data_IF_295611491706
#
_entry.id   IF_295611491706
#
_cell.length_a   1.000
_cell.length_b   1.000
_cell.length_c   1.000
_cell.angle_alpha   90.00
_cell.angle_beta   90.00
_cell.angle_gamma   90.00
#
_symmetry.space_group_name_H-M   'P 1'
#
loop_
_entity.id
_entity.type
_entity.pdbx_description
1 polymer ?
#
# COMPACT_ATOMS: atom_id res chain seq x y z
N UNK A 1 6.63 -3.21 19.90
CA UNK A 1 6.89 -2.14 18.69
C UNK A 1 6.10 -1.06 19.86
N UNK A 2 6.55 0.08 20.13
CA UNK A 2 5.73 1.43 20.45
C UNK A 2 5.09 2.12 19.83
N UNK A 3 3.72 1.24 20.33
CA UNK A 3 2.16 1.79 19.76
C UNK A 3 1.48 3.35 19.43
N UNK A 4 2.55 4.24 19.98
CA UNK A 4 2.47 5.50 19.93
C UNK A 4 3.78 6.36 19.43
N UNK A 5 3.67 7.40 19.06
CA UNK A 5 4.89 8.32 18.78
C UNK A 5 5.55 9.06 20.16
N UNK A 6 7.14 8.60 20.31
CA UNK A 6 7.39 9.10 21.46
C UNK A 6 7.53 10.83 21.39
N UNK A 7 6.84 11.55 22.59
CA UNK A 7 7.05 12.95 22.22
C UNK A 7 5.69 14.21 21.93
N UNK A 8 5.18 12.82 21.22
CA UNK A 8 3.81 13.90 21.02
C UNK A 8 2.63 13.56 22.23
N UNK A 9 2.09 15.11 22.41
CA UNK A 9 1.42 15.33 23.00
C UNK A 9 -0.47 14.81 22.88
N UNK A 10 -0.89 13.63 22.81
CA UNK A 10 -2.29 13.62 22.40
C UNK A 10 -3.27 14.09 22.79
N UNK A 11 -3.16 15.06 23.51
CA UNK A 11 -4.08 16.36 23.63
C UNK A 11 -4.04 17.43 22.72
N UNK A 12 -3.17 17.57 22.10
CA UNK A 12 -2.86 18.55 20.95
C UNK A 12 -3.69 19.08 20.22
N UNK A 13 -4.55 20.08 19.53
CA UNK A 13 -4.75 20.17 18.34
C UNK A 13 -3.67 19.22 17.06
N UNK A 14 -4.94 18.53 16.16
CA UNK A 14 -4.12 18.00 14.61
C UNK A 14 -4.53 16.91 14.54
N UNK A 15 -4.38 16.41 13.04
CA UNK A 15 -5.09 15.42 12.47
C UNK A 15 -4.18 14.20 13.09
N UNK A 16 -5.26 12.73 13.85
CA UNK A 16 -4.86 11.86 13.69
C UNK A 16 -5.54 10.14 12.84
N UNK A 17 -4.77 9.64 12.26
CA UNK A 17 -5.17 9.03 11.55
C UNK A 17 -5.33 7.78 12.33
N UNK A 18 -6.28 6.96 12.55
CA UNK A 18 -6.63 5.88 13.73
C UNK A 18 -6.96 4.58 13.05
N UNK A 19 -6.34 3.73 13.27
CA UNK A 19 -6.78 2.25 13.00
C UNK A 19 -7.47 1.77 14.19
N UNK A 20 -8.93 0.65 14.25
CA UNK A 20 -9.16 -0.11 15.24
C UNK A 20 -9.45 -1.37 14.12
N UNK A 21 -8.87 -2.23 15.09
CA UNK A 21 -9.29 -3.76 14.44
C UNK A 21 -10.36 -4.14 15.60
N UNK A 22 -10.99 -5.25 14.58
CA UNK A 22 -11.93 -5.97 15.35
C UNK A 22 -11.02 -7.04 16.40
N UNK A 23 -11.61 -7.37 17.41
CA UNK A 23 -11.40 -8.72 18.25
C UNK A 23 -10.62 -10.26 17.77
N UNK A 24 -11.62 -10.61 16.38
CA UNK A 24 -12.00 -11.22 15.50
C UNK A 24 -11.80 -11.40 14.59
N UNK A 25 -10.74 -10.89 13.57
CA UNK A 25 -10.39 -10.96 12.37
C UNK A 25 -11.21 -11.75 11.50
N UNK A 26 -11.05 -12.63 11.79
CA UNK A 26 -11.57 -13.79 10.68
C UNK A 26 -13.03 -13.88 10.49
N UNK A 27 -13.67 -13.79 10.92
CA UNK A 27 -14.90 -13.43 11.25
C UNK A 27 -15.82 -12.20 10.27
N UNK A 28 -14.56 -11.26 9.75
CA UNK A 28 -15.18 -10.00 8.56
C UNK A 28 -16.65 -9.52 9.90
N UNK A 29 -16.97 -9.25 10.80
CA UNK A 29 -18.18 -8.56 11.57
C UNK A 29 -18.51 -7.38 10.80
N UNK A 30 -17.46 -6.88 10.38
CA UNK A 30 -18.50 -5.29 10.18
C UNK A 30 -19.11 -5.42 8.38
N UNK A 31 -18.40 -6.24 7.55
CA UNK A 31 -19.17 -5.44 6.52
C UNK A 31 -18.51 -6.73 5.65
N UNK A 32 -18.59 -6.80 3.81
CA UNK A 32 -18.10 -7.74 2.91
C UNK A 32 -17.61 -6.61 1.86
N UNK A 33 -16.80 -6.97 1.18
CA UNK A 33 -15.99 -6.28 -0.30
C UNK A 33 -17.04 -6.71 -1.13
N UNK A 34 -17.63 -5.89 -1.88
CA UNK A 34 -18.42 -5.93 -3.18
C UNK A 34 -18.02 -5.04 -4.33
N UNK A 35 -18.67 -5.41 -5.78
CA UNK A 35 -18.09 -4.70 -6.36
C UNK A 35 -16.97 -5.36 -7.63
N UNK A 36 -16.63 -4.08 -8.66
CA UNK A 36 -15.73 -4.59 -9.48
C UNK A 36 -14.46 -3.45 -9.71
N UNK A 37 -13.28 -3.53 -9.62
CA UNK A 37 -12.41 -3.37 -9.51
C UNK A 37 -12.07 -2.49 -10.92
N UNK A 38 -12.81 -3.06 -11.95
CA UNK A 38 -12.87 -1.88 -13.51
C UNK A 38 -13.40 -1.10 -13.32
N UNK A 39 -14.66 -0.79 -12.39
CA UNK A 39 -15.02 0.51 -12.59
C UNK A 39 -14.83 1.49 -11.40
N UNK A 40 -14.73 2.97 -11.72
CA UNK A 40 -14.13 4.03 -11.28
C UNK A 40 -14.73 4.38 -10.22
N UNK A 41 -14.05 4.73 -9.34
CA UNK A 41 -14.67 5.24 -7.70
C UNK A 41 -15.82 6.39 -7.94
N UNK A 42 -16.77 5.96 -7.39
CA UNK A 42 -18.48 6.72 -7.89
C UNK A 42 -19.04 6.18 -8.93
N UNK A 43 -18.62 4.88 -9.23
CA UNK A 43 -19.85 4.23 -9.86
C UNK A 43 -20.68 3.36 -9.43
N UNK A 44 -21.72 2.86 -9.13
CA UNK A 44 -22.06 1.74 -8.50
C UNK A 44 -21.97 0.67 -8.32
N UNK A 45 -21.55 0.33 -9.04
CA UNK A 45 -20.51 -1.23 -9.10
C UNK A 45 -18.85 -1.05 -8.95
N UNK A 46 -18.70 0.67 -8.63
CA UNK A 46 -17.43 0.30 -7.81
C UNK A 46 -17.20 -0.08 -6.56
N UNK A 47 -16.09 -0.81 -6.03
CA UNK A 47 -15.02 -1.06 -4.80
C UNK A 47 -15.44 -0.78 -3.83
N UNK A 48 -16.27 -0.81 -3.18
CA UNK A 48 -17.24 -0.69 -1.37
C UNK A 48 -17.27 -1.75 -0.72
N UNK A 49 -17.35 -1.47 0.67
CA UNK A 49 -18.42 -2.03 1.89
C UNK A 49 -19.23 -2.30 2.06
N UNK A 50 -20.10 -3.23 1.82
CA UNK A 50 -21.63 -3.66 2.05
C UNK A 50 -21.47 -4.01 3.58
N UNK A 51 -22.01 -2.77 4.08
CA UNK A 51 -21.49 -3.41 5.76
C UNK A 51 -22.83 -3.83 6.48
N UNK A 52 -22.38 -4.75 6.96
CA UNK A 52 -23.90 -5.36 8.71
C UNK A 52 -24.28 -4.64 9.49
N UNK A 53 -25.33 -4.83 9.73
CA UNK A 53 -26.18 -4.46 10.82
C UNK A 53 -25.00 -4.03 12.09
N UNK A 54 -23.90 -4.63 12.57
CA UNK A 54 -22.56 -4.46 13.12
C UNK A 54 -22.04 -3.67 12.61
N UNK A 55 -21.20 -3.30 11.10
CA UNK A 55 -20.92 -2.26 10.80
C UNK A 55 -21.32 -1.08 10.40
N UNK A 56 -22.74 -0.93 10.03
CA UNK A 56 -23.55 -0.25 9.96
C UNK A 56 -23.62 0.93 11.49
N UNK A 57 -23.59 0.25 12.53
CA UNK A 57 -23.53 0.70 14.13
C UNK A 57 -22.92 1.42 14.46
N UNK A 58 -21.25 0.76 13.86
CA UNK A 58 -19.91 1.28 14.29
C UNK A 58 -19.96 2.68 13.51
N UNK A 59 -20.15 2.85 12.46
CA UNK A 59 -20.31 4.18 11.18
C UNK A 59 -21.49 5.15 11.97
N UNK A 60 -22.40 4.77 12.23
CA UNK A 60 -23.10 5.57 13.16
C UNK A 60 -22.84 6.08 14.33
N UNK A 61 -22.09 5.31 15.21
CA UNK A 61 -21.20 5.51 16.54
C UNK A 61 -19.92 6.57 16.30
N UNK A 62 -19.22 6.13 14.94
CA UNK A 62 -18.17 6.82 14.63
C UNK A 62 -17.79 8.17 14.36
N UNK A 63 -19.56 8.39 13.52
CA UNK A 63 -19.69 9.86 13.12
C UNK A 63 -20.89 10.67 13.97
N UNK A 64 -21.39 10.02 15.54
CA UNK A 64 -22.21 10.56 16.08
C UNK A 64 -21.86 10.41 17.49
N UNK A 65 -21.65 9.44 17.79
CA UNK A 65 -20.87 9.43 19.43
C UNK A 65 -19.88 10.12 19.36
N UNK A 66 -18.58 9.87 18.96
CA UNK A 66 -17.67 10.85 19.11
C UNK A 66 -17.94 12.79 18.97
N UNK A 67 -18.34 13.13 17.97
CA UNK A 67 -18.63 14.40 17.83
C UNK A 67 -19.75 14.99 19.18
N UNK A 68 -20.53 14.07 19.36
CA UNK A 68 -21.47 14.58 20.33
C UNK A 68 -20.87 14.74 21.93
N UNK A 69 -19.38 13.64 22.04
CA UNK A 69 -18.93 13.87 23.71
C UNK A 69 -17.98 14.76 23.36
N UNK A 70 -17.22 15.00 22.28
CA UNK A 70 -16.07 15.81 22.18
C UNK A 70 -16.50 16.82 20.62
N UNK A 71 -17.16 17.80 21.12
CA UNK A 71 -16.98 18.81 19.67
C UNK A 71 -16.26 19.62 18.99
N UNK A 72 -15.13 19.28 19.68
CA UNK A 72 -13.86 19.91 18.99
C UNK A 72 -13.40 19.05 18.26
N UNK A 73 -13.73 17.34 17.90
CA UNK A 73 -13.67 17.10 17.27
C UNK A 73 -14.43 16.58 15.68
N UNK A 74 -13.38 16.92 14.51
CA UNK A 74 -14.36 16.67 13.25
C UNK A 74 -14.22 15.06 12.31
N UNK A 75 -14.63 14.06 12.23
CA UNK A 75 -14.36 13.35 11.56
C UNK A 75 -14.15 13.60 9.91
N UNK A 76 -12.92 13.69 9.46
CA UNK A 76 -12.82 13.82 8.21
C UNK A 76 -12.81 12.47 6.97
N UNK A 77 -12.18 11.75 7.00
CA UNK A 77 -12.42 10.74 6.10
C UNK A 77 -12.55 9.58 7.05
N UNK A 78 -12.85 8.18 6.57
CA UNK A 78 -13.33 7.43 7.33
C UNK A 78 -13.29 5.99 6.41
N UNK A 79 -13.14 4.22 6.14
CA UNK A 79 -13.74 3.24 6.17
C UNK A 79 -13.92 2.26 7.00
N UNK A 80 -14.94 1.70 6.94
CA UNK A 80 -15.13 0.99 7.78
C UNK A 80 -15.19 -0.18 6.92
N UNK A 81 -13.74 -1.53 6.82
CA UNK A 81 -13.38 -2.72 6.49
C UNK A 81 -14.50 -3.68 6.84
N UNK A 82 -13.96 -4.94 6.57
CA UNK A 82 -14.72 -5.74 7.22
C UNK A 82 -14.10 -6.42 8.46
N UNK A 83 -12.65 -6.34 8.78
CA UNK A 83 -12.46 -7.16 10.18
C UNK A 83 -11.51 -5.58 10.71
N UNK A 84 -11.50 -4.42 10.18
CA UNK A 84 -11.19 -3.41 10.84
C UNK A 84 -11.51 -1.94 10.24
N UNK A 85 -11.27 -0.72 11.32
CA UNK A 85 -11.46 0.68 10.33
C UNK A 85 -10.51 1.51 10.55
N UNK A 86 -10.45 2.26 9.56
CA UNK A 86 -9.49 3.32 9.49
C UNK A 86 -10.31 4.82 9.43
N UNK A 87 -9.85 5.61 10.14
CA UNK A 87 -10.34 6.89 9.97
C UNK A 87 -9.49 8.21 10.74
N UNK A 88 -9.86 9.28 10.00
CA UNK A 88 -9.04 10.67 10.19
C UNK A 88 -9.94 11.48 11.03
N UNK A 89 -9.24 11.91 12.29
CA UNK A 89 -9.60 13.07 12.95
C UNK A 89 -8.89 14.27 13.01
N UNK A 90 -10.25 15.27 12.75
CA UNK A 90 -9.29 16.70 13.49
C UNK A 90 -9.64 17.04 14.53
N UNK A 91 -8.80 17.30 15.78
CA UNK A 91 -8.76 18.15 16.61
C UNK A 91 -8.49 19.55 16.77
N UNK A 92 -9.60 20.44 16.62
CA UNK A 92 -9.33 21.58 16.64
C UNK A 92 -8.79 22.70 17.46
N UNK A 93 -8.76 21.71 18.72
CA UNK A 93 -8.35 22.17 19.64
C UNK A 93 -8.33 21.81 21.32
N UNK A 94 -7.68 22.10 21.79
CA UNK A 94 -7.17 21.28 23.04
C UNK A 94 -8.62 20.21 23.54
N UNK A 95 -7.94 18.89 23.68
CA UNK A 95 -9.12 18.13 24.06
C UNK A 95 -9.88 17.99 25.12
N UNK A 96 -10.83 18.88 25.34
CA UNK A 96 -12.06 18.78 26.21
C UNK A 96 -13.05 18.37 26.13
N UNK A 97 -13.75 17.21 26.96
CA UNK A 97 -15.09 16.96 26.82
C UNK A 97 -16.42 17.96 27.14
N UNK A 98 -17.37 17.40 26.71
CA UNK A 98 -18.60 17.80 26.94
C UNK A 98 -19.24 18.60 28.26
N UNK A 99 -18.61 18.22 29.21
CA UNK A 99 -18.32 18.58 30.44
C UNK A 99 -17.10 19.19 31.25
N UNK A 100 -16.40 19.65 30.13
CA UNK A 100 -15.55 20.41 30.40
C UNK A 100 -14.26 19.65 31.32
N UNK A 101 -13.85 18.38 31.10
CA UNK A 101 -12.73 17.57 31.30
C UNK A 101 -11.74 17.67 30.21
N UNK A 102 -10.71 17.96 31.05
CA UNK A 102 -9.34 18.08 29.84
C UNK A 102 -9.54 15.69 29.78
N UNK A 103 -9.28 15.86 28.67
CA UNK A 103 -8.87 14.28 28.02
C UNK A 103 -7.67 14.42 27.30
N UNK A 104 -7.48 12.76 26.70
CA UNK A 104 -6.42 12.61 25.70
C UNK A 104 -7.20 11.89 24.53
N UNK A 105 -6.71 12.00 23.60
CA UNK A 105 -6.89 10.98 22.00
C UNK A 105 -7.32 9.23 22.50
N UNK A 106 -6.63 8.88 23.36
CA UNK A 106 -6.57 7.44 24.29
C UNK A 106 -8.24 6.78 24.94
N UNK A 107 -8.50 8.14 25.46
CA UNK A 107 -9.68 7.89 26.62
C UNK A 107 -10.72 8.23 24.88
N UNK A 108 -10.84 9.05 23.86
CA UNK A 108 -11.93 9.34 23.20
C UNK A 108 -12.32 8.05 22.36
N UNK A 109 -10.75 7.50 22.10
CA UNK A 109 -11.22 5.94 20.98
C UNK A 109 -11.25 4.76 21.89
N UNK A 110 -11.37 4.78 23.70
CA UNK A 110 -11.63 4.27 24.38
C UNK A 110 -12.77 4.34 24.69
N UNK A 111 -13.98 5.18 25.21
CA UNK A 111 -15.00 5.54 24.80
C UNK A 111 -16.26 5.45 23.51
N UNK A 112 -15.31 5.31 22.13
CA UNK A 112 -15.80 4.90 21.49
C UNK A 112 -16.66 3.60 21.44
N UNK A 113 -15.08 2.82 21.55
CA UNK A 113 -15.41 1.42 21.49
C UNK A 113 -16.05 0.78 22.74
N UNK A 114 -15.81 1.35 23.67
CA UNK A 114 -16.87 0.78 25.04
C UNK A 114 -18.24 1.18 24.52
N UNK A 115 -19.17 2.61 23.68
CA UNK A 115 -19.79 2.05 23.29
C UNK A 115 -20.44 1.39 21.98
N UNK A 116 -19.94 0.82 21.17
CA UNK A 116 -20.04 -0.07 20.33
C UNK A 116 -19.98 -1.43 21.35
N UNK A 117 -18.80 -1.32 21.54
CA UNK A 117 -19.34 -2.72 22.80
C UNK A 117 -20.58 -2.82 23.30
N UNK A 118 -21.12 -2.34 24.01
CA UNK A 118 -22.53 -2.52 24.47
C UNK A 118 -23.43 -2.66 23.15
N UNK A 119 -23.88 -1.48 22.53
CA UNK A 119 -24.24 -1.63 21.22
C UNK A 119 -24.09 -3.32 20.30
N UNK A 120 -22.96 -3.68 20.34
CA UNK A 120 -23.02 -4.92 19.94
C UNK A 120 -23.22 -6.35 20.25
N UNK A 121 -23.34 -5.94 21.95
CA UNK A 121 -23.82 -7.26 22.55
C UNK A 121 -25.10 -7.33 22.91
N UNK A 122 -25.93 -6.03 22.51
CA UNK A 122 -27.22 -5.99 22.23
C UNK A 122 -28.04 -6.42 20.91
N UNK A 123 -27.45 -6.27 20.01
CA UNK A 123 -27.64 -6.95 18.43
C UNK A 123 -27.48 -8.51 18.71
N UNK A 124 -26.32 -9.09 19.25
CA UNK A 124 -26.21 -10.65 19.40
C UNK A 124 -27.06 -11.26 19.88
N UNK A 125 -26.94 -10.22 21.18
CA UNK A 125 -28.42 -10.86 22.48
C UNK A 125 -29.77 -11.03 21.72
N UNK A 126 -30.07 -10.19 20.69
CA UNK A 126 -31.39 -10.36 19.92
C UNK A 126 -31.37 -11.24 19.22
N UNK A 127 -30.06 -11.99 18.20
CA UNK A 127 -30.21 -12.79 17.42
C UNK A 127 -29.72 -14.37 18.23
N UNK A 128 -29.53 -14.47 19.15
CA UNK A 128 -30.34 -15.57 20.10
C UNK A 128 -31.25 -16.11 20.63
N UNK A 129 -32.73 -14.79 20.24
CA UNK A 129 -33.73 -15.37 20.65
C UNK A 129 -34.78 -15.00 19.20
N UNK A 130 -33.70 -14.93 18.61
CA UNK A 130 -34.69 -15.19 17.07
C UNK A 130 -34.73 -16.33 16.28
N UNK A 131 -33.55 -17.13 16.95
CA UNK A 131 -33.07 -18.59 15.99
C UNK A 131 -34.42 -19.56 16.35
N UNK A 132 -35.31 -19.57 16.99
CA UNK A 132 -36.30 -20.72 16.87
C UNK A 132 -36.64 -20.83 15.16
N UNK A 133 -36.62 -22.33 14.62
CA UNK A 133 -36.50 -22.45 13.20
C UNK A 133 -38.48 -22.73 13.22
N UNK A 134 -39.27 -21.73 12.61
CA UNK A 134 -40.16 -22.19 12.01
C UNK A 134 -40.58 -22.87 10.66
N UNK A 135 -41.19 -23.54 10.63
CA UNK A 135 -41.10 -24.60 9.69
C UNK A 135 -41.27 -24.26 8.25
N UNK A 136 -40.90 -24.06 7.46
CA UNK A 136 -41.20 -23.89 5.52
C UNK A 136 -42.21 -24.69 5.36
N UNK A 137 -43.35 -24.15 4.95
CA UNK A 137 -44.25 -25.12 3.54
C UNK A 137 -44.47 -24.17 2.92
N UNK A 138 -44.43 -24.37 1.78
CA UNK A 138 -45.02 -23.84 0.22
C UNK A 138 -44.04 -23.52 -0.62
N UNK A 139 -43.55 -24.06 -1.28
CA UNK A 139 -42.95 -23.90 -2.81
C UNK A 139 -43.88 -23.60 -3.58
N UNK A 140 -43.62 -22.46 -4.63
CA UNK A 140 -44.43 -21.69 -5.10
C UNK A 140 -43.41 -21.59 -6.68
N UNK A 141 -43.54 -22.38 -7.69
CA UNK A 141 -42.84 -22.69 -8.84
C UNK A 141 -43.23 -20.99 -9.61
N UNK A 142 -42.04 -20.69 -10.33
CA UNK A 142 -42.19 -19.95 -11.10
C UNK A 142 -42.70 -20.29 -13.22
N UNK A 143 -43.31 -19.95 -13.14
CA UNK A 143 -43.81 -19.76 -14.75
C UNK A 143 -43.01 -19.13 -15.63
N UNK A 144 -42.74 -19.09 -16.90
CA UNK A 144 -42.02 -18.57 -17.66
C UNK A 144 -42.88 -17.34 -18.57
N UNK A 145 -42.42 -16.34 -18.91
CA UNK A 145 -42.71 -14.99 -19.97
C UNK A 145 -41.83 -14.84 -20.87
N UNK A 146 -42.25 -15.33 -21.85
CA UNK A 146 -41.47 -15.06 -23.29
C UNK A 146 -41.90 -13.50 -23.56
N UNK A 147 -41.01 -12.15 -23.66
CA UNK A 147 -41.79 -11.26 -24.49
C UNK A 147 -40.48 -10.89 -25.05
N UNK A 148 -39.83 -10.85 -26.39
CA UNK A 148 -39.40 -10.22 -27.51
C UNK A 148 -39.81 -9.01 -27.42
N UNK A 149 -38.72 -8.01 -27.83
CA UNK A 149 -39.48 -6.80 -28.31
C UNK A 149 -37.57 -6.40 -28.58
N UNK A 150 -37.57 -5.90 -30.12
CA UNK A 150 -36.36 -5.67 -30.76
C UNK A 150 -36.18 -4.21 -30.67
N UNK A 151 -35.02 -3.62 -30.33
CA UNK A 151 -34.84 -2.00 -30.47
C UNK A 151 -33.82 -1.61 -32.04
N UNK A 152 -34.52 -0.90 -32.86
CA UNK A 152 -33.69 -0.33 -33.92
C UNK A 152 -32.65 0.74 -33.02
N UNK A 153 -31.95 0.54 -34.20
CA UNK A 153 -30.26 2.04 -34.22
C UNK A 153 -30.93 2.93 -34.18
N UNK A 154 -30.58 4.27 -33.68
CA UNK A 154 -30.35 5.45 -33.65
C UNK A 154 -29.04 6.34 -33.91
N UNK A 155 -28.57 6.13 -34.87
CA UNK A 155 -27.36 6.71 -34.96
C UNK A 155 -27.22 8.26 -34.71
N UNK A 156 -26.69 9.31 -33.91
CA UNK A 156 -26.34 10.34 -33.61
C UNK A 156 -24.44 10.45 -33.42
N UNK A 157 -23.91 10.44 -34.58
CA UNK A 157 -22.38 11.26 -33.72
C UNK A 157 -22.48 12.84 -33.63
N UNK A 158 -22.23 13.25 -32.24
CA UNK A 158 -21.66 14.77 -31.68
C UNK A 158 -20.22 14.50 -31.61
N UNK A 159 -19.53 15.12 -32.29
CA UNK A 159 -17.93 15.25 -32.30
C UNK A 159 -17.45 16.53 -31.25
N UNK A 160 -16.88 16.24 -30.13
CA UNK A 160 -16.50 18.04 -29.52
C UNK A 160 -15.66 18.29 -29.82
N UNK A 161 -15.05 19.68 -30.14
CA UNK A 161 -14.49 20.38 -30.59
C UNK A 161 -13.28 20.47 -29.36
N UNK A 162 -12.11 20.65 -29.74
CA UNK A 162 -11.16 21.10 -28.68
C UNK A 162 -11.10 22.57 -28.71
N UNK A 163 -10.99 22.83 -27.26
CA UNK A 163 -11.07 24.04 -26.82
C UNK A 163 -9.31 23.73 -26.03
N UNK A 164 -8.60 25.00 -26.69
CA UNK A 164 -7.08 25.28 -25.64
C UNK A 164 -7.43 25.90 -25.03
N UNK A 165 -7.01 25.95 -23.55
CA UNK A 165 -6.15 26.74 -22.81
C UNK A 165 -5.47 26.21 -22.58
N UNK A 166 -4.07 26.92 -22.27
CA UNK A 166 -2.72 26.30 -21.04
C UNK A 166 -2.77 27.63 -20.52
N UNK A 167 -2.77 26.92 -19.23
CA UNK A 167 -1.61 28.04 -18.61
C UNK A 167 -0.80 26.89 -17.93
N UNK A 168 0.77 27.10 -18.29
CA UNK A 168 1.73 26.50 -17.56
C UNK A 168 2.07 26.82 -16.38
N UNK A 169 2.24 25.73 -15.62
CA UNK A 169 2.87 26.32 -13.87
C UNK A 169 4.13 25.78 -14.53
N UNK A 170 5.02 26.78 -13.74
CA UNK A 170 6.74 27.03 -13.38
C UNK A 170 7.27 25.86 -12.89
N UNK A 171 8.14 24.94 -12.96
CA UNK A 171 8.67 23.79 -12.05
C UNK A 171 9.18 24.17 -10.71
N UNK A 172 8.48 24.55 -9.45
CA UNK A 172 9.35 24.38 -8.53
C UNK A 172 9.85 23.30 -8.52
N UNK A 173 11.54 23.09 -8.32
CA UNK A 173 12.46 22.39 -7.80
C UNK A 173 11.85 21.58 -6.61
N UNK A 174 12.90 20.21 -6.22
CA UNK A 174 12.47 19.28 -5.59
C UNK A 174 10.85 18.83 -5.12
N UNK A 175 10.64 17.81 -5.59
CA UNK A 175 10.09 16.55 -4.96
C UNK A 175 10.50 15.79 -5.12
N UNK A 176 11.61 14.98 -4.12
CA UNK A 176 11.95 13.71 -4.25
C UNK A 176 10.64 13.25 -3.95
N UNK A 177 10.31 12.07 -4.57
CA UNK A 177 8.85 11.48 -4.25
C UNK A 177 8.72 10.70 -2.64
N UNK A 178 8.04 10.86 -1.68
CA UNK A 178 8.43 10.36 -0.07
C UNK A 178 7.89 8.50 -0.45
N UNK A 179 9.38 7.60 -0.93
CA UNK A 179 8.24 6.83 -0.32
C UNK A 179 7.95 6.49 1.07
N UNK A 180 6.51 6.25 0.91
CA UNK A 180 5.45 5.90 1.98
C UNK A 180 5.63 4.56 2.47
N UNK A 181 6.84 4.29 2.64
CA UNK A 181 7.35 2.94 4.19
C UNK A 181 6.20 3.09 4.92
N UNK A 182 5.20 3.04 4.77
CA UNK A 182 4.34 2.93 6.17
C UNK A 182 4.12 1.64 6.48
N UNK A 183 5.37 0.98 6.41
CA UNK A 183 5.01 -0.62 6.80
C UNK A 183 3.89 -1.04 7.96
N UNK A 184 3.06 -1.08 7.34
CA UNK A 184 1.73 -1.56 8.86
C UNK A 184 2.59 -3.18 8.96
N UNK A 185 3.45 -3.34 10.21
CA UNK A 185 3.16 -4.81 10.40
C UNK A 185 2.41 -5.63 11.07
N UNK A 186 1.54 -5.96 10.74
CA UNK A 186 1.00 -7.00 11.43
C UNK A 186 1.56 -7.42 12.26
N UNK A 187 1.60 -7.17 13.41
CA UNK A 187 1.86 -7.48 15.14
C UNK A 187 1.54 -9.06 15.19
N UNK A 188 2.62 -10.13 15.00
CA UNK A 188 2.40 -11.21 15.89
C UNK A 188 1.96 -11.42 17.62
N UNK A 189 1.55 -11.89 17.79
CA UNK A 189 1.11 -12.40 19.45
C UNK A 189 2.34 -11.58 20.06
N UNK A 190 2.09 -10.40 20.59
CA UNK A 190 3.41 -10.58 22.09
C UNK A 190 2.61 -11.15 23.35
N UNK A 191 3.29 -12.37 23.84
CA UNK A 191 3.25 -12.77 24.81
C UNK A 191 3.84 -11.83 25.62
N UNK A 192 3.19 -11.02 26.52
CA UNK A 192 3.29 -10.08 27.70
C UNK A 192 2.24 -9.73 28.18
N UNK A 193 1.82 -10.70 29.20
CA UNK A 193 1.04 -9.83 30.38
C UNK A 193 -0.25 -8.67 30.01
N UNK A 194 -1.23 -9.06 29.28
CA UNK A 194 -2.32 -8.24 28.58
C UNK A 194 -2.91 -8.32 30.61
N UNK A 195 -2.82 -7.01 30.98
CA UNK A 195 -3.81 -6.42 31.64
C UNK A 195 -5.27 -6.67 30.96
N UNK A 196 -5.68 -8.10 31.29
CA UNK A 196 -7.24 -8.33 31.28
C UNK A 196 -7.73 -7.35 31.36
N UNK A 197 -8.52 -6.40 30.23
CA UNK A 197 -9.54 -5.53 30.84
C UNK A 197 -10.48 -6.47 30.97
N UNK A 198 -11.13 -6.28 32.67
CA UNK A 198 -12.16 -7.02 32.65
C UNK A 198 -13.14 -6.85 32.13
N UNK A 199 -13.79 -6.99 31.24
CA UNK A 199 -14.99 -7.25 31.17
C UNK A 199 -16.46 -7.92 32.06
N UNK A 200 -16.81 -7.15 33.08
CA UNK A 200 -17.28 -7.95 34.14
C UNK A 200 -18.46 -8.89 33.33
N UNK A 201 -18.77 -9.23 32.48
CA UNK A 201 -20.01 -10.37 31.85
C UNK A 201 -19.56 -11.22 31.02
N UNK A 202 -17.90 -11.18 31.22
CA UNK A 202 -17.24 -12.44 30.59
C UNK A 202 -17.93 -12.48 28.95
N UNK A 203 -18.52 -11.56 28.32
CA UNK A 203 -18.21 -11.60 27.01
C UNK A 203 -17.62 -11.00 26.35
N UNK A 204 -16.97 -11.32 24.71
CA UNK A 204 -16.33 -10.97 23.88
C UNK A 204 -16.60 -9.69 23.36
N UNK A 205 -15.48 -8.84 23.16
CA UNK A 205 -15.27 -7.35 22.91
C UNK A 205 -15.90 -7.37 20.90
N UNK A 206 -16.05 -6.56 20.33
CA UNK A 206 -16.35 -6.24 19.39
C UNK A 206 -15.31 -6.01 18.86
N UNK A 207 -13.81 -4.91 19.71
CA UNK A 207 -12.77 -4.47 19.16
C UNK A 207 -11.78 -5.16 19.87
N UNK A 208 -10.43 -5.66 19.30
CA UNK A 208 -9.18 -5.43 19.88
C UNK A 208 -8.83 -4.67 20.95
N UNK A 209 -7.96 -4.79 21.49
CA UNK A 209 -6.97 -3.96 22.46
C UNK A 209 -6.25 -2.81 22.30
N UNK A 210 -6.39 -1.89 22.48
CA UNK A 210 -5.76 -0.79 21.67
C UNK A 210 -6.08 -0.27 20.64
N UNK A 211 -5.33 0.52 20.29
CA UNK A 211 -5.52 1.16 18.31
C UNK A 211 -3.91 1.54 17.92
N UNK A 212 -4.05 1.74 16.61
CA UNK A 212 -2.88 2.37 15.90
C UNK A 212 -3.13 3.45 15.77
N UNK A 213 -2.30 4.59 15.44
CA UNK A 213 -2.29 6.04 15.08
C UNK A 213 -1.08 6.65 14.13
N UNK A 214 -1.39 7.40 13.25
CA UNK A 214 -0.50 7.86 12.31
C UNK A 214 -0.53 9.13 12.40
N UNK A 215 0.43 10.27 12.79
CA UNK A 215 0.22 11.60 12.78
C UNK A 215 0.62 12.35 11.92
N UNK A 216 0.58 12.55 10.57
CA UNK A 216 0.68 13.28 9.25
C UNK A 216 1.59 14.43 9.65
N UNK A 217 3.27 14.61 9.99
CA UNK A 217 4.31 15.34 10.40
C UNK A 217 4.51 16.46 9.02
N UNK A 218 4.85 15.72 7.71
CA UNK A 218 5.03 16.20 6.66
C UNK A 218 3.97 16.72 5.44
N UNK A 219 4.35 17.57 4.56
CA UNK A 219 3.15 18.00 3.40
C UNK A 219 2.97 16.80 2.55
N UNK A 220 1.91 16.74 2.16
CA UNK A 220 1.63 15.85 1.42
C UNK A 220 1.05 14.87 2.28
N UNK A 221 1.19 14.73 3.49
CA UNK A 221 1.13 13.22 4.10
C UNK A 221 -0.61 12.78 4.37
N UNK A 222 -1.08 13.86 5.22
CA UNK A 222 -2.61 13.70 5.17
C UNK A 222 -3.15 13.52 3.78
N UNK A 223 -3.49 13.97 2.47
CA UNK A 223 -3.75 13.77 1.48
C UNK A 223 -3.29 12.02 0.63
N UNK A 224 -2.10 11.41 1.16
CA UNK A 224 -2.14 10.26 1.32
C UNK A 224 -2.80 9.60 1.87
N UNK A 225 -2.85 10.02 2.90
CA UNK A 225 -3.57 9.29 4.51
C UNK A 225 -4.83 8.95 3.50
N UNK A 226 -5.71 10.31 3.15
CA UNK A 226 -6.87 10.15 2.79
C UNK A 226 -6.82 9.77 1.46
N UNK A 227 -6.28 9.22 0.69
CA UNK A 227 -5.65 8.75 -0.46
C UNK A 227 -6.67 7.15 -0.57
N UNK A 228 -5.40 6.33 0.84
CA UNK A 228 -5.64 5.23 1.25
C UNK A 228 -6.81 5.29 1.98
N UNK A 229 -6.94 5.76 2.58
CA UNK A 229 -8.72 5.09 3.11
C UNK A 229 -9.77 5.30 2.02
N UNK A 230 -9.92 6.23 1.06
CA UNK A 230 -10.43 5.64 0.49
C UNK A 230 -10.44 4.57 -0.91
N UNK A 231 -8.99 4.13 -1.14
CA UNK A 231 -8.71 3.25 -1.76
C UNK A 231 -8.99 2.30 -1.45
N UNK A 232 -8.80 1.97 0.16
CA UNK A 232 -8.94 0.66 0.54
C UNK A 232 -9.61 -0.47 0.55
N UNK A 233 -10.71 -0.01 -0.02
CA UNK A 233 -11.79 -1.22 -0.57
C UNK A 233 -11.29 -1.92 -2.12
N UNK A 234 -11.07 -1.39 -3.27
CA UNK A 234 -10.13 -1.35 -3.51
C UNK A 234 -9.37 -2.24 -3.69
N UNK A 235 -8.23 -1.58 -3.88
CA UNK A 235 -6.94 -2.02 -2.80
C UNK A 235 -7.31 -3.81 -2.63
N UNK A 236 -8.30 -3.72 -1.33
CA UNK A 236 -8.35 -4.93 -0.74
C UNK A 236 -8.99 -6.42 -1.91
N UNK A 237 -10.11 -5.86 -3.04
CA UNK A 237 -10.55 -6.35 -3.68
C UNK A 237 -9.34 -7.12 -4.96
N UNK A 238 -8.51 -5.86 -5.41
CA UNK A 238 -7.54 -6.25 -6.23
C UNK A 238 -6.80 -7.39 -5.55
N UNK A 239 -6.12 -7.11 -4.16
CA UNK A 239 -5.45 -8.22 -3.83
C UNK A 239 -5.91 -9.74 -3.47
N UNK A 240 -7.66 -9.74 -3.25
CA UNK A 240 -8.14 -10.93 -2.92
C UNK A 240 -8.33 -11.36 -4.52
N UNK A 241 -8.42 -11.07 -5.43
CA UNK A 241 -8.61 -11.33 -6.60
C UNK A 241 -6.90 -11.67 -7.45
N UNK A 242 -5.84 -11.38 -6.47
CA UNK A 242 -4.55 -11.57 -7.70
C UNK A 242 -4.46 -12.15 -5.97
N UNK A 243 -4.36 -13.16 -5.43
CA UNK A 243 -3.50 -13.54 -4.58
C UNK A 243 -1.78 -13.93 -4.65
N UNK A 244 -1.29 -14.37 -5.78
CA UNK A 244 -0.07 -14.85 -6.08
C UNK A 244 0.58 -14.12 -6.56
N UNK A 245 0.26 -12.53 -7.12
CA UNK A 245 0.70 -11.48 -7.87
C UNK A 245 1.33 -10.74 -7.10
N UNK A 246 0.35 -10.18 -5.75
CA UNK A 246 0.00 -9.16 -4.78
C UNK A 246 0.87 -9.75 -3.19
N UNK A 247 1.08 -10.56 -3.62
CA UNK A 247 2.18 -11.51 -2.06
C UNK A 247 3.33 -11.33 -2.39
N UNK A 248 4.14 -10.95 -1.80
CA UNK A 248 5.84 -10.92 -1.44
C UNK A 248 6.00 -12.61 -1.17
N UNK A 249 6.93 -13.12 -2.54
CA UNK A 249 7.53 -14.51 -2.39
C UNK A 249 9.25 -14.19 -2.20
N UNK A 250 9.61 -15.12 -1.74
CA UNK A 250 10.38 -15.19 -1.51
C UNK A 250 11.32 -16.01 -1.81
N UNK A 251 12.87 -15.71 -2.40
CA UNK A 251 14.01 -16.06 -3.09
C UNK A 251 13.50 -16.91 -4.49
N UNK A 252 12.91 -15.61 -5.17
CA UNK A 252 12.01 -16.47 -6.73
C UNK A 252 12.85 -16.46 -7.94
N UNK A 253 13.95 -15.21 -7.76
CA UNK A 253 15.10 -15.34 -8.97
C UNK A 253 16.44 -15.86 -8.35
N UNK A 254 17.36 -16.60 -8.91
CA UNK A 254 18.94 -16.66 -8.99
C UNK A 254 19.16 -15.78 -9.69
N UNK A 255 19.95 -14.73 -9.16
CA UNK A 255 20.33 -13.89 -10.11
C UNK A 255 22.23 -14.48 -10.65
N UNK A 256 22.61 -15.49 -10.52
CA UNK A 256 23.74 -16.07 -10.68
C UNK A 256 25.15 -15.23 -10.19
N UNK A 257 25.20 -14.48 -9.37
CA UNK A 257 26.04 -13.55 -8.93
C UNK A 257 26.43 -14.40 -7.35
N UNK A 258 27.60 -14.29 -7.29
CA UNK A 258 28.27 -14.47 -6.13
C UNK A 258 28.62 -13.50 -5.41
N UNK A 259 28.62 -13.64 -3.63
CA UNK A 259 29.03 -12.32 -2.82
C UNK A 259 30.19 -11.81 -3.49
N UNK A 260 31.34 -12.86 -4.19
CA UNK A 260 32.60 -12.56 -4.34
C UNK A 260 32.86 -11.81 -5.58
N UNK A 261 32.05 -12.32 -6.18
CA UNK A 261 31.79 -11.52 -7.66
C UNK A 261 31.13 -10.12 -7.28
N UNK A 262 30.23 -10.14 -6.62
CA UNK A 262 29.82 -8.33 -6.47
C UNK A 262 30.75 -7.67 -5.66
N UNK A 263 31.78 -8.21 -4.66
CA UNK A 263 32.69 -7.63 -3.66
C UNK A 263 33.89 -7.17 -4.83
N UNK A 264 34.02 -8.45 -5.67
CA UNK A 264 34.78 -7.77 -6.73
C UNK A 264 34.82 -6.60 -7.84
N UNK A 265 33.23 -6.96 -8.24
CA UNK A 265 32.85 -5.25 -8.66
C UNK A 265 32.45 -4.22 -7.93
N UNK A 266 32.21 -4.11 -6.62
CA UNK A 266 31.79 -2.68 -6.17
C UNK A 266 33.92 -2.31 -5.70
N UNK A 267 34.51 -2.99 -5.77
CA UNK A 267 35.84 -2.38 -5.52
C UNK A 267 36.45 -1.77 -7.15
N UNK A 268 36.29 -2.61 -8.14
CA UNK A 268 36.33 -2.19 -9.83
C UNK A 268 35.17 -0.58 -9.97
N UNK A 269 34.23 -0.94 -9.36
CA UNK A 269 33.73 0.24 -9.72
C UNK A 269 33.95 1.62 -8.50
N UNK A 270 34.74 1.55 -7.99
CA UNK A 270 35.40 2.54 -7.03
C UNK A 270 34.12 2.95 -5.97
N UNK A 271 33.20 1.88 -5.43
CA UNK A 271 31.83 2.30 -4.81
C UNK A 271 32.53 1.46 -3.38
N UNK A 272 33.23 1.05 -3.24
CA UNK A 272 33.84 0.26 -1.44
C UNK A 272 35.71 0.14 -1.90
N UNK A 273 36.15 0.67 -0.90
CA UNK A 273 37.54 0.31 -0.76
C UNK A 273 37.74 -1.20 -0.68
N UNK A 274 38.96 -1.62 -0.88
CA UNK A 274 39.59 -3.10 -0.82
C UNK A 274 39.77 -3.19 0.25
N UNK A 275 39.86 -2.24 1.39
CA UNK A 275 40.22 -2.88 3.00
C UNK A 275 38.86 -2.33 3.56
N UNK A 276 37.78 -1.88 3.09
CA UNK A 276 36.73 -1.61 3.80
C UNK A 276 35.98 -2.18 4.57
N UNK A 277 36.70 -3.29 5.44
CA UNK A 277 35.54 -5.27 5.65
C UNK A 277 34.04 -4.36 5.91
N UNK A 278 35.03 -3.60 6.95
CA UNK A 278 32.94 -3.36 7.48
C UNK A 278 31.94 -2.68 7.28
N UNK A 279 32.17 -2.05 5.88
CA UNK A 279 31.01 -1.38 4.92
C UNK A 279 30.55 -2.69 4.15
N UNK A 280 31.96 -3.59 3.78
CA UNK A 280 31.14 -4.86 2.94
C UNK A 280 30.79 -6.03 3.86
N UNK A 281 31.18 -6.03 4.99
CA UNK A 281 30.31 -7.06 5.90
C UNK A 281 28.62 -6.74 6.42
N UNK A 282 28.57 -5.23 6.60
CA UNK A 282 27.01 -4.75 6.70
C UNK A 282 26.61 -4.68 5.43
N UNK A 283 26.93 -4.77 4.12
CA UNK A 283 25.83 -5.13 2.76
C UNK A 283 25.99 -6.48 2.89
N UNK A 284 26.78 -7.45 2.93
CA UNK A 284 26.65 -8.96 3.24
C UNK A 284 25.75 -9.40 3.93
N UNK A 285 25.36 -8.80 5.54
CA UNK A 285 24.36 -8.94 6.39
C UNK A 285 22.93 -8.66 5.93
N UNK A 286 22.79 -7.65 4.81
CA UNK A 286 21.81 -8.26 3.98
C UNK A 286 21.30 -8.55 2.77
N UNK A 287 22.33 -8.82 2.22
CA UNK A 287 22.01 -9.64 0.67
C UNK A 287 21.15 -11.21 0.88
N UNK A 288 20.52 -11.25 0.46
CA UNK A 288 19.16 -12.32 0.22
C UNK A 288 20.42 -13.82 -0.17
N UNK A 289 20.96 -14.69 -0.09
CA UNK A 289 21.62 -15.39 -0.84
C UNK A 289 21.54 -16.78 -0.13
N UNK A 290 21.18 -17.44 -1.62
CA UNK A 290 21.13 -19.54 -1.45
C UNK A 290 22.15 -19.85 -2.29
N UNK A 291 22.81 -20.97 -1.78
CA UNK A 291 23.52 -21.91 -2.84
C UNK A 291 24.53 -21.01 -3.49
N UNK A 292 25.35 -20.32 -2.46
CA UNK A 292 26.13 -18.88 -2.50
C UNK A 292 26.10 -18.16 -3.59
N UNK A 293 24.54 -18.20 -4.09
CA UNK A 293 24.33 -16.82 -5.06
C UNK A 293 23.25 -15.60 -4.26
N UNK A 294 23.32 -14.76 -4.78
CA UNK A 294 22.60 -13.66 -4.36
C UNK A 294 21.31 -14.02 -5.28
N UNK A 295 20.03 -13.77 -4.01
CA UNK A 295 18.82 -13.94 -4.73
C UNK A 295 17.93 -13.20 -4.24
N UNK A 296 16.62 -12.86 -5.37
CA UNK A 296 15.84 -11.51 -5.08
C UNK A 296 14.56 -12.28 -4.94
N UNK A 297 13.92 -11.75 -3.74
CA UNK A 297 12.36 -12.26 -3.55
C UNK A 297 11.91 -10.85 -4.32
N UNK A 298 10.68 -11.42 -4.76
CA UNK A 298 9.16 -10.53 -5.91
C UNK A 298 8.59 -10.30 -5.70
N UNK A 299 7.77 -9.05 -5.80
CA UNK A 299 6.23 -8.65 -6.10
C UNK A 299 5.98 -8.37 -7.20
N UNK A 300 4.41 -8.87 -7.55
CA UNK A 300 4.30 -8.27 -8.82
C UNK A 300 4.19 -9.44 -9.85
N UNK A 301 4.32 -8.59 -11.32
CA UNK A 301 4.18 -10.06 -12.61
C UNK A 301 5.26 -10.61 -12.61
N UNK A 302 5.58 -11.64 -12.70
CA UNK A 302 6.91 -12.98 -12.75
C UNK A 302 7.01 -12.92 -14.31
N UNK A 303 6.17 -12.85 -15.18
CA UNK A 303 6.04 -13.31 -16.30
C UNK A 303 6.80 -12.29 -17.07
N UNK A 304 7.42 -11.22 -16.10
CA UNK A 304 7.84 -10.09 -17.35
C UNK A 304 9.22 -10.64 -17.21
N UNK A 305 9.89 -11.40 -16.57
CA UNK A 305 11.03 -11.94 -16.55
C UNK A 305 11.36 -13.23 -17.89
N UNK A 306 9.76 -13.27 -18.90
CA UNK A 306 9.85 -14.19 -20.15
C UNK A 306 10.57 -12.94 -21.03
N UNK A 307 10.37 -11.59 -20.99
CA UNK A 307 10.80 -11.00 -22.34
C UNK A 307 12.19 -10.20 -22.00
N UNK A 308 12.63 -9.86 -23.22
CA UNK A 308 13.83 -9.07 -23.79
C UNK A 308 14.10 -8.84 -22.17
N UNK A 309 15.04 -8.47 -21.83
CA UNK A 309 15.55 -7.78 -20.39
C UNK A 309 16.54 -6.74 -20.67
N UNK A 310 16.31 -5.30 -20.56
CA UNK A 310 17.11 -4.68 -20.78
C UNK A 310 17.68 -3.68 -19.27
N UNK A 311 18.92 -3.61 -19.02
CA UNK A 311 19.39 -2.27 -17.86
C UNK A 311 19.20 -1.17 -18.20
N UNK A 312 18.94 -0.35 -17.36
CA UNK A 312 18.74 0.90 -17.37
C UNK A 312 19.77 1.49 -16.32
N UNK A 313 20.94 1.67 -16.22
CA UNK A 313 21.76 2.16 -15.80
C UNK A 313 22.76 4.21 -15.97
N UNK A 314 21.96 5.02 -15.63
CA UNK A 314 22.33 6.31 -16.21
C UNK A 314 22.10 7.02 -14.84
N UNK A 315 23.56 8.12 -14.46
CA UNK A 315 24.09 8.49 -13.16
C UNK A 315 23.74 10.09 -13.64
N UNK A 316 23.67 10.35 -14.61
CA UNK A 316 23.89 11.97 -15.05
C UNK A 316 22.87 12.04 -16.58
N UNK A 317 21.53 13.08 -16.30
CA UNK A 317 21.20 13.55 -17.54
C UNK A 317 21.66 14.72 -18.43
N UNK A 318 23.00 15.33 -17.76
CA UNK A 318 23.34 16.27 -18.12
C UNK A 318 24.19 15.96 -19.66
N UNK A 319 24.56 14.96 -19.67
CA UNK A 319 25.76 13.89 -20.48
C UNK A 319 25.38 14.02 -21.66
N UNK A 320 25.79 14.71 -22.95
CA UNK A 320 25.40 14.79 -24.43
C UNK A 320 24.52 13.67 -25.13
N UNK A 321 24.98 12.63 -24.61
CA UNK A 321 24.66 10.84 -25.04
C UNK A 321 23.41 10.82 -24.10
N UNK A 322 22.77 11.23 -23.09
CA UNK A 322 21.26 11.02 -22.38
C UNK A 322 20.09 10.65 -23.46
N UNK A 323 20.03 12.27 -23.72
CA UNK A 323 18.91 12.12 -25.14
C UNK A 323 18.47 10.81 -25.82
N UNK A 324 19.88 10.38 -26.68
CA UNK A 324 19.81 9.03 -27.48
C UNK A 324 19.69 8.18 -26.49
N UNK A 325 20.29 7.76 -25.48
CA UNK A 325 20.41 6.63 -24.11
C UNK A 325 18.48 6.62 -24.19
N UNK A 326 17.95 7.77 -23.68
CA UNK A 326 16.73 7.91 -23.35
C UNK A 326 15.53 7.38 -24.84
N UNK A 327 16.43 7.94 -25.70
CA UNK A 327 15.36 7.68 -26.76
C UNK A 327 14.99 5.59 -27.52
N UNK A 328 16.96 5.40 -27.18
CA UNK A 328 17.00 4.02 -27.18
C UNK A 328 16.36 3.15 -26.29
N UNK A 329 15.84 3.31 -25.31
CA UNK A 329 15.33 2.98 -24.16
C UNK A 329 13.86 2.64 -24.15
N UNK A 330 13.34 3.82 -24.54
CA UNK A 330 11.86 4.11 -25.22
C UNK A 330 11.58 3.39 -26.11
N UNK A 331 12.44 3.46 -27.23
CA UNK A 331 12.11 2.62 -28.09
C UNK A 331 12.38 0.77 -28.08
N UNK A 332 13.08 0.50 -27.01
CA UNK A 332 13.26 -1.21 -26.91
C UNK A 332 12.08 -1.42 -26.16
N UNK A 333 11.52 -0.60 -25.51
CA UNK A 333 10.34 -0.57 -24.58
C UNK A 333 9.35 -0.96 -25.69
N UNK A 334 8.75 0.26 -26.36
CA UNK A 334 7.99 0.10 -27.58
C UNK A 334 7.81 -1.10 -28.40
N UNK A 335 8.87 -1.46 -28.79
CA UNK A 335 9.26 -3.41 -29.41
C UNK A 335 9.40 -3.87 -28.04
N UNK A 336 8.56 -4.34 -27.19
CA UNK A 336 8.58 -5.33 -26.18
C UNK A 336 9.42 -5.52 -25.07
N UNK A 337 10.46 -4.76 -25.43
CA UNK A 337 11.41 -4.91 -24.48
C UNK A 337 11.38 -4.55 -22.70
N UNK A 338 11.37 -5.31 -21.55
CA UNK A 338 11.34 -4.34 -20.47
C UNK A 338 12.58 -4.30 -19.51
N UNK A 339 12.36 -2.88 -19.21
CA UNK A 339 13.37 -2.12 -19.14
C UNK A 339 13.67 -2.40 -17.27
N UNK A 340 14.52 -2.54 -16.93
CA UNK A 340 15.38 -3.44 -15.35
C UNK A 340 16.26 -2.07 -14.99
N UNK A 341 15.29 -1.65 -13.88
CA UNK A 341 16.46 -0.66 -13.02
C UNK A 341 16.28 -0.63 -11.20
N UNK A 342 17.21 -0.27 -10.95
CA UNK A 342 16.64 0.48 -9.08
C UNK A 342 16.14 1.69 -8.85
N UNK A 343 16.23 2.99 -10.18
CA UNK A 343 15.58 3.85 -10.45
C UNK A 343 16.07 4.57 -9.23
N UNK A 344 17.21 4.65 -8.70
CA UNK A 344 17.74 5.61 -8.03
C UNK A 344 18.49 7.13 -8.71
N UNK A 345 19.10 7.31 -9.57
CA UNK A 345 19.68 8.05 -10.44
C UNK A 345 18.89 9.10 -11.24
N UNK A 346 18.98 10.40 -11.06
CA UNK A 346 18.02 11.16 -11.71
C UNK A 346 17.50 10.77 -13.29
N UNK A 347 18.68 10.04 -13.60
CA UNK A 347 19.04 9.85 -15.41
C UNK A 347 17.68 8.25 -15.39
N UNK A 348 17.64 7.61 -14.38
CA UNK A 348 17.26 5.90 -14.38
C UNK A 348 15.93 6.46 -14.17
N UNK A 349 15.60 7.48 -12.99
CA UNK A 349 13.81 8.16 -12.89
C UNK A 349 13.19 8.54 -13.85
N UNK A 350 14.04 9.41 -14.66
CA UNK A 350 13.57 9.90 -15.90
C UNK A 350 13.04 9.14 -17.41
N UNK A 351 14.05 8.26 -17.36
CA UNK A 351 13.46 6.99 -18.43
C UNK A 351 12.56 5.78 -17.85
N UNK A 352 12.35 5.73 -16.37
CA UNK A 352 11.39 4.74 -16.40
C UNK A 352 10.29 5.39 -15.99
N UNK A 353 10.47 6.16 -15.61
CA UNK A 353 9.01 7.01 -15.22
C UNK A 353 8.48 7.02 -16.72
N UNK A 354 9.21 8.21 -17.92
CA UNK A 354 8.72 8.11 -19.05
C UNK A 354 7.97 6.90 -19.45
N UNK A 355 8.60 5.39 -19.39
CA UNK A 355 8.01 4.11 -19.66
C UNK A 355 7.15 4.24 -19.18
N UNK A 356 6.63 4.34 -18.26
CA UNK A 356 5.79 3.98 -17.18
C UNK A 356 4.37 5.13 -18.13
N UNK A 357 4.70 5.82 -17.44
CA UNK A 357 3.75 7.20 -18.25
C UNK A 357 3.51 6.76 -19.97
N UNK A 358 4.01 6.30 -20.97
CA UNK A 358 3.61 5.46 -22.07
C UNK A 358 3.06 4.32 -22.11
N UNK A 359 3.10 3.75 -21.03
CA UNK A 359 2.40 2.42 -21.10
C UNK A 359 3.28 1.00 -20.76
N UNK A 360 4.70 0.91 -20.79
CA UNK A 360 5.52 0.29 -20.98
C UNK A 360 5.58 -0.54 -19.52
N UNK A 361 5.77 -1.96 -19.72
CA UNK A 361 5.92 -2.47 -18.12
C UNK A 361 7.48 -2.20 -17.91
N UNK A 362 7.71 -2.38 -16.76
CA UNK A 362 8.92 -2.13 -16.76
C UNK A 362 9.56 -3.12 -15.07
N UNK A 363 10.52 -3.51 -14.63
CA UNK A 363 11.42 -4.06 -13.42
C UNK A 363 11.89 -3.30 -12.80
N UNK A 364 11.41 -3.75 -11.30
CA UNK A 364 11.89 -2.22 -10.42
C UNK A 364 12.93 -3.13 -9.40
N UNK A 365 14.32 -2.74 -9.52
CA UNK A 365 14.99 -3.52 -7.99
C UNK A 365 14.73 -2.44 -6.59
N UNK A 366 14.30 -2.84 -5.69
CA UNK A 366 14.15 -1.69 -4.55
C UNK A 366 14.94 -2.40 -3.71
N UNK A 367 15.32 -1.01 -2.91
CA UNK A 367 16.75 -0.51 -1.62
C UNK A 367 16.73 -1.75 -0.81
N UNK A 368 15.44 -1.96 -0.37
CA UNK A 368 14.96 -2.91 0.77
C UNK A 368 13.98 -3.55 0.79
N UNK A 369 13.96 -5.08 1.42
CA UNK A 369 13.55 -5.86 1.46
C UNK A 369 11.91 -5.76 1.92
N UNK A 370 10.85 -6.83 1.34
CA UNK A 370 9.69 -7.06 1.47
C UNK A 370 9.30 -7.09 3.07
N UNK A 371 8.50 -6.98 4.26
CA UNK A 371 8.06 -7.17 5.09
C UNK A 371 7.39 -8.14 5.02
N UNK A 372 6.64 -8.94 5.93
CA UNK A 372 6.03 -10.08 5.77
C UNK A 372 4.63 -10.00 5.02
N UNK A 373 4.47 -8.73 5.65
CA UNK A 373 2.89 -7.90 4.71
C UNK A 373 3.54 -6.75 4.01
N UNK A 374 3.83 -7.01 3.00
CA UNK A 374 4.13 -6.03 2.27
C UNK A 374 3.04 -5.22 1.39
N UNK A 375 3.13 -4.08 1.58
CA UNK A 375 1.84 -2.51 0.95
C UNK A 375 2.70 -2.06 0.01
N UNK A 376 2.68 -1.90 -1.17
CA UNK A 376 3.13 -1.15 -1.92
C UNK A 376 2.25 0.61 -1.84
N UNK A 377 2.62 1.24 -2.66
CA UNK A 377 2.38 2.58 -2.87
C UNK A 377 1.07 2.20 -3.90
N UNK A 378 -0.17 2.76 -4.30
CA UNK A 378 -1.10 2.82 -4.82
C UNK A 378 -0.74 2.85 -6.04
N UNK A 379 0.24 3.55 -6.60
CA UNK A 379 0.44 3.90 -8.04
C UNK A 379 1.01 2.26 -8.43
N UNK A 380 2.43 1.95 -7.73
CA UNK A 380 2.80 0.61 -7.84
C UNK A 380 1.82 -0.68 -7.46
N UNK A 381 0.88 -0.46 -6.89
CA UNK A 381 -0.03 -1.98 -7.15
C UNK A 381 -0.84 -1.75 -8.08
N UNK A 382 -1.50 -0.73 -8.57
CA UNK A 382 -2.07 -0.77 -9.31
C UNK A 382 -1.39 -0.54 -11.23
N UNK A 383 -0.20 -0.76 -11.27
CA UNK A 383 0.88 -1.20 -12.25
C UNK A 383 1.12 -2.52 -11.78
N UNK A 384 1.14 -3.11 -10.90
CA UNK A 384 1.05 -4.97 -10.76
C UNK A 384 0.22 -5.66 -11.44
N UNK A 385 -1.44 -5.11 -10.86
CA UNK A 385 -2.87 -5.47 -11.07
C UNK A 385 -2.73 -5.50 -12.41
N UNK A 386 -2.23 -3.98 -13.47
CA UNK A 386 -2.48 -3.78 -14.74
C UNK A 386 -1.26 -5.20 -15.37
N UNK A 387 -0.76 -5.76 -14.65
CA UNK A 387 0.61 -6.57 -15.51
C UNK A 387 1.72 -5.95 -15.64
N UNK A 388 2.09 -4.73 -15.46
CA UNK A 388 2.96 -4.15 -15.74
C UNK A 388 4.28 -3.22 -15.08
N UNK A 389 4.16 -3.70 -13.96
CA UNK A 389 5.39 -3.82 -12.37
C UNK A 389 5.59 -5.35 -12.01
N UNK A 390 6.69 -5.73 -11.82
CA UNK A 390 7.66 -6.39 -11.18
C UNK A 390 8.70 -5.70 -10.40
N UNK A 391 8.68 -5.78 -9.02
CA UNK A 391 9.52 -5.50 -7.86
C UNK A 391 10.63 -6.39 -7.75
N UNK A 392 11.33 -6.42 -7.33
CA UNK A 392 13.18 -7.72 -6.66
C UNK A 392 13.53 -6.60 -6.02
N UNK A 393 14.02 -7.72 -4.84
CA UNK A 393 15.13 -7.03 -3.62
C UNK A 393 15.78 -8.08 -3.55
N UNK A 394 17.59 -7.51 -3.43
CA UNK A 394 17.97 -8.87 -3.08
C UNK A 394 18.59 -8.67 -1.57
N UNK A 395 17.62 -8.00 -1.11
CA UNK A 395 17.82 -7.37 0.45
C UNK A 395 17.13 -7.88 1.73
N UNK A 396 17.29 -8.44 2.99
CA UNK A 396 16.10 -8.64 3.80
C UNK A 396 15.73 -7.37 4.45
N UNK A 397 14.95 -7.38 4.76
CA UNK A 397 13.80 -6.40 5.00
C UNK A 397 14.24 -5.96 6.45
N UNK A 398 14.93 -4.86 6.48
CA UNK A 398 15.17 -3.45 7.49
C UNK A 398 14.40 -2.55 8.03
N UNK A 399 13.90 -2.25 9.34
CA UNK A 399 13.35 -0.78 9.17
C UNK A 399 13.87 0.30 9.43
N UNK A 400 13.78 1.26 8.24
CA UNK A 400 14.79 2.16 7.97
C UNK A 400 13.74 3.82 8.82
N UNK A 401 14.41 4.28 9.29
CA UNK A 401 14.08 5.43 9.32
C UNK A 401 13.50 6.87 8.43
N UNK A 402 12.76 7.42 8.40
CA UNK A 402 12.76 8.32 6.88
C UNK A 402 13.72 9.36 6.51
N UNK A 403 14.99 9.75 6.89
CA UNK A 403 16.05 10.49 6.58
C UNK A 403 16.77 9.51 6.44
N UNK A 404 17.33 8.06 6.44
CA UNK A 404 18.35 7.20 5.96
C UNK A 404 18.45 6.77 4.48
N UNK A 405 20.22 7.82 4.11
CA UNK A 405 20.14 7.60 2.55
C UNK A 405 20.63 5.98 2.35
N UNK A 406 20.62 5.46 1.07
CA UNK A 406 21.19 4.21 0.73
C UNK A 406 22.35 5.24 0.06
N UNK A 407 23.51 4.27 0.48
CA UNK A 407 24.87 4.26 -0.05
C UNK A 407 25.56 4.48 -1.23
N UNK A 408 26.41 4.71 -1.77
CA UNK A 408 27.15 4.59 -3.42
C UNK A 408 26.91 2.81 -3.17
N UNK A 409 27.77 2.27 -2.60
CA UNK A 409 28.16 0.56 -2.40
C UNK A 409 26.48 -0.11 -3.03
N UNK A 410 25.42 0.15 -2.18
CA UNK A 410 24.48 -0.61 -2.36
C UNK A 410 23.87 0.01 -3.46
N UNK A 411 24.34 1.33 -4.17
CA UNK A 411 23.50 1.41 -5.34
C UNK A 411 23.89 0.54 -6.72
N UNK A 412 25.26 0.62 -6.57
CA UNK A 412 25.75 -0.49 -7.26
C UNK A 412 25.46 -1.50 -7.54
N UNK A 413 25.27 -1.63 -5.97
CA UNK A 413 25.06 -3.12 -6.03
C UNK A 413 24.00 -3.89 -6.88
N UNK A 414 22.93 -2.51 -6.59
CA UNK A 414 21.28 -3.20 -7.28
C UNK A 414 21.72 -2.66 -9.21
N UNK A 415 22.98 -1.92 -9.41
CA UNK A 415 22.83 -2.47 -11.12
C UNK A 415 23.71 -3.44 -11.12
N UNK A 416 24.42 -3.99 -10.52
CA UNK A 416 25.26 -5.32 -10.75
C UNK A 416 24.59 -5.91 -10.93
N UNK A 417 23.00 -6.64 -9.83
CA UNK A 417 22.00 -7.03 -10.11
C UNK A 417 21.17 -6.92 -11.08
N UNK A 418 20.82 -5.71 -11.39
CA UNK A 418 20.00 -5.55 -12.80
C UNK A 418 20.74 -6.14 -14.07
N UNK A 419 21.92 -5.63 -13.97
CA UNK A 419 22.55 -6.20 -15.52
C UNK A 419 22.65 -7.71 -15.08
N UNK A 420 23.22 -8.69 -14.46
CA UNK A 420 23.10 -9.87 -14.26
C UNK A 420 21.94 -10.46 -14.63
N UNK A 421 20.80 -9.69 -14.13
CA UNK A 421 19.15 -10.35 -14.25
C UNK A 421 19.17 -10.65 -15.77
N UNK A 422 19.16 -9.22 -16.49
CA UNK A 422 19.49 -8.95 -18.24
C UNK A 422 20.34 -10.09 -18.65
N UNK A 423 21.23 -10.41 -18.17
CA UNK A 423 22.63 -10.90 -18.36
C UNK A 423 23.33 -10.20 -19.70
N UNK A 424 23.06 -8.72 -19.49
CA UNK A 424 23.88 -7.38 -20.43
C UNK A 424 24.66 -6.52 -19.25
N UNK A 425 25.57 -6.09 -20.53
CA UNK A 425 25.89 -4.64 -19.87
C UNK A 425 25.24 -3.29 -19.59
N UNK A 426 25.95 -2.02 -18.88
CA UNK A 426 25.18 -1.15 -19.30
C UNK A 426 25.03 -0.05 -20.48
N UNK A 427 26.20 -0.43 -21.40
CA UNK A 427 26.49 0.25 -22.73
C UNK A 427 25.97 -0.59 -23.95
N UNK A 428 24.49 -1.61 -23.81
CA UNK A 428 23.50 -2.26 -24.73
C UNK A 428 23.00 -1.11 -25.41
N UNK A 429 22.85 0.08 -25.55
CA UNK A 429 22.29 1.08 -26.15
C UNK A 429 23.29 1.71 -27.46
N UNK A 430 24.69 1.79 -27.26
CA UNK A 430 25.37 2.02 -28.12
C UNK A 430 25.64 1.44 -29.30
N UNK A 431 25.07 -0.32 -28.98
CA UNK A 431 25.15 -0.86 -30.03
C UNK A 431 24.27 -1.18 -30.87
#
# INVERSE_FOLDING_TARGET
MKRRSPGNNYRDPGFYHITINVYDRKKQSLGRIVGDVQYPDGHPDAPRVDLTAIGKMVEYELLHSITHHYPVIEIQDYVVMPEHMHFIINVKNSLISKNGRQTHLGQVIAGFKEGCNRRYWEIIGKGEVAAKPQPTTNALKPQPTTNTLNPQPTTNALKPQPTANALNPQPTTNATSPSVAGGFVASAPVSGADKKLRYSSGRQPLFASGYVDVIPLKPGQLESQRAYIRANPRNRLLRTNNPNMLKAQRKTIDTLVTPNALHGYLIREHALPADDTQTWQAILDRLLIDNNHIVCDSYGNLQLLEHLLLPVVCHRKDKPSFAQHKQACLNAAANGAVLVSPRIAKGEQEIIDEAIAQGHPVILITDNGFPEIYHPSEARLQLCTDNRLLLLTPWTYQYRPTNEEITVAQCKAMNCIAQAICQTKDDWWKK
#
